data_IF_650555419387
#
_entry.id   IF_650555419387
#
_cell.length_a   1.000
_cell.length_b   1.000
_cell.length_c   1.000
_cell.angle_alpha   90.00
_cell.angle_beta   90.00
_cell.angle_gamma   90.00
#
_symmetry.space_group_name_H-M   'P 1'
#
loop_
_entity.id
_entity.type
_entity.pdbx_description
1 polymer ?
#
# COMPACT_ATOMS: atom_id res chain seq x y z
N UNK A 1 -10.88 36.39 36.84
CA UNK A 1 -11.28 36.18 35.36
C UNK A 1 -12.28 35.04 35.67
N UNK A 2 -12.96 35.47 34.85
CA UNK A 2 -14.52 34.42 34.90
C UNK A 2 -14.24 33.04 34.40
N UNK A 3 -14.99 32.29 35.62
CA UNK A 3 -14.69 30.87 34.95
C UNK A 3 -15.10 30.29 33.33
N UNK A 4 -16.08 31.15 32.91
CA UNK A 4 -16.40 31.20 31.49
C UNK A 4 -15.09 30.96 30.14
N UNK A 5 -14.33 32.04 30.88
CA UNK A 5 -13.11 32.17 30.06
C UNK A 5 -11.89 31.59 30.08
N UNK A 6 -12.29 30.77 31.58
CA UNK A 6 -10.89 29.48 31.60
C UNK A 6 -11.79 28.52 30.73
N UNK A 7 -12.81 28.35 30.90
CA UNK A 7 -13.52 27.28 29.66
C UNK A 7 -13.47 27.33 28.39
N UNK A 8 -13.39 28.47 27.85
CA UNK A 8 -13.09 29.16 26.37
C UNK A 8 -12.10 28.75 26.04
N UNK A 9 -10.62 29.57 26.76
CA UNK A 9 -9.01 29.13 26.46
C UNK A 9 -8.94 27.64 26.44
N UNK A 10 -9.54 26.84 27.68
CA UNK A 10 -9.41 25.31 26.88
C UNK A 10 -9.80 24.63 26.22
N UNK A 11 -11.28 25.01 25.86
CA UNK A 11 -11.79 24.32 24.62
C UNK A 11 -10.78 24.73 23.09
N UNK A 12 -10.12 26.09 23.18
CA UNK A 12 -9.74 26.81 22.42
C UNK A 12 -8.23 26.06 21.75
N UNK A 13 -7.79 25.74 22.92
CA UNK A 13 -6.22 24.78 23.22
C UNK A 13 -6.68 23.67 22.41
N UNK A 14 -7.69 22.96 22.98
CA UNK A 14 -7.81 21.31 22.54
C UNK A 14 -8.44 21.19 21.23
N UNK A 15 -9.15 22.56 20.81
CA UNK A 15 -9.74 22.32 19.44
C UNK A 15 -8.13 22.63 18.31
N UNK A 16 -7.34 23.20 18.70
CA UNK A 16 -5.97 23.65 18.08
C UNK A 16 -4.99 22.77 18.17
N UNK A 17 -5.01 21.82 19.23
CA UNK A 17 -4.31 20.86 18.98
C UNK A 17 -4.63 19.87 18.35
N UNK A 18 -6.32 19.30 18.10
CA UNK A 18 -6.72 18.39 16.93
C UNK A 18 -6.38 19.03 15.66
N UNK A 19 -6.13 20.19 14.96
CA UNK A 19 -5.84 20.94 14.20
C UNK A 19 -4.62 20.08 13.46
N UNK A 20 -3.62 20.11 14.55
CA UNK A 20 -2.07 20.18 14.49
C UNK A 20 -1.73 18.57 13.95
N UNK A 21 -2.49 18.15 14.32
CA UNK A 21 -2.34 16.61 13.92
C UNK A 21 -2.77 15.85 11.92
N UNK A 22 -3.86 16.57 12.22
CA UNK A 22 -4.73 16.43 10.89
C UNK A 22 -3.67 16.91 9.43
N UNK A 23 -3.15 17.48 9.76
CA UNK A 23 -1.87 17.99 8.92
C UNK A 23 -0.35 17.31 8.29
N UNK A 24 -0.68 16.27 9.07
CA UNK A 24 0.82 15.57 9.27
C UNK A 24 -0.14 14.16 8.03
N UNK A 25 0.21 14.50 6.65
CA UNK A 25 0.28 13.21 5.26
C UNK A 25 1.24 12.28 5.91
N UNK A 26 0.69 11.16 6.38
CA UNK A 26 1.77 10.60 6.86
C UNK A 26 2.18 9.56 5.12
N UNK A 27 3.67 10.04 5.32
CA UNK A 27 4.62 9.63 4.41
C UNK A 27 5.50 8.90 4.63
N UNK A 28 5.39 7.61 5.56
CA UNK A 28 6.00 6.87 6.18
C UNK A 28 6.05 5.16 5.27
N UNK A 29 5.09 4.95 4.51
CA UNK A 29 4.62 3.95 3.66
C UNK A 29 5.40 4.43 2.42
N UNK A 30 5.27 5.99 1.70
CA UNK A 30 5.59 5.82 0.45
C UNK A 30 7.29 5.16 0.01
N UNK A 31 7.29 5.12 -1.46
CA UNK A 31 8.63 4.80 -1.81
C UNK A 31 9.59 6.11 -1.49
N UNK A 32 10.69 5.81 -0.94
CA UNK A 32 11.81 6.78 -0.69
C UNK A 32 12.41 7.23 -1.86
N UNK A 33 12.37 8.19 -2.07
CA UNK A 33 13.67 9.03 -3.64
C UNK A 33 14.84 8.93 -3.38
N UNK A 34 15.61 7.59 -3.03
CA UNK A 34 17.10 7.96 -2.58
C UNK A 34 16.88 6.72 -3.42
N UNK A 35 18.85 7.17 -4.02
CA UNK A 35 19.31 5.67 -5.21
C UNK A 35 19.67 4.67 -5.22
N UNK A 36 19.89 4.41 -3.37
CA UNK A 36 19.46 2.89 -2.97
C UNK A 36 18.62 2.18 -3.01
N UNK A 37 17.30 2.78 -3.50
CA UNK A 37 16.01 2.41 -3.31
C UNK A 37 15.50 1.50 -4.70
N UNK A 38 15.18 0.24 -3.80
CA UNK A 38 15.24 -1.12 -4.97
C UNK A 38 13.09 -1.79 -4.09
N UNK A 39 12.51 -1.22 -5.45
CA UNK A 39 11.25 -1.79 -5.48
C UNK A 39 11.43 -3.77 -5.23
N UNK A 40 10.25 -4.27 -4.38
CA UNK A 40 9.98 -5.28 -3.54
C UNK A 40 9.70 -6.68 -5.16
N UNK A 41 10.54 -7.08 -5.15
CA UNK A 41 9.85 -8.08 -6.25
C UNK A 41 8.22 -8.71 -6.38
N UNK A 42 7.70 -8.27 -7.19
CA UNK A 42 6.14 -9.20 -7.08
C UNK A 42 5.85 -8.34 -8.40
N UNK A 43 3.80 -8.95 -8.29
CA UNK A 43 3.41 -8.07 -9.12
C UNK A 43 2.37 -6.80 -8.67
N UNK A 44 2.72 -5.63 -9.00
CA UNK A 44 1.68 -4.49 -8.51
C UNK A 44 0.50 -4.36 -9.75
N UNK A 45 -0.83 -4.10 -8.85
CA UNK A 45 -1.85 -4.34 -9.53
C UNK A 45 -2.51 -2.85 -9.58
N UNK A 46 -1.68 -1.84 -9.52
CA UNK A 46 -1.88 -0.40 -9.83
C UNK A 46 -1.29 0.14 -8.70
N UNK A 47 -1.28 1.90 -8.81
CA UNK A 47 -0.53 2.37 -8.97
C UNK A 47 0.02 3.01 -7.33
N UNK A 48 -1.31 2.51 -6.42
CA UNK A 48 -1.06 2.85 -4.53
C UNK A 48 -0.06 1.89 -4.68
N UNK A 49 -0.40 0.76 -5.09
CA UNK A 49 0.79 -0.52 -4.61
C UNK A 49 2.31 -0.50 -5.29
N UNK A 50 2.59 0.60 -6.01
CA UNK A 50 3.50 0.94 -6.29
C UNK A 50 3.95 2.43 -5.70
N UNK A 51 3.07 3.10 -5.40
CA UNK A 51 3.75 4.67 -4.44
C UNK A 51 3.95 3.99 -3.01
N UNK A 52 3.34 2.71 -2.40
CA UNK A 52 3.92 2.02 -1.17
C UNK A 52 4.96 0.96 -1.46
N UNK A 53 4.80 0.32 -2.39
CA UNK A 53 6.73 -0.77 -2.51
C UNK A 53 5.41 -1.74 -1.58
N UNK A 54 4.37 -2.70 -2.68
CA UNK A 54 2.99 -3.22 -1.46
C UNK A 54 2.90 -4.26 -2.76
N UNK A 55 3.90 -4.69 -3.79
CA UNK A 55 3.51 -5.70 -4.92
C UNK A 55 2.78 -7.26 -4.27
N UNK A 56 1.97 -7.69 -4.95
CA UNK A 56 1.86 -8.95 -4.60
C UNK A 56 3.31 -9.93 -4.81
N UNK A 57 3.56 -10.52 -3.53
CA UNK A 57 5.31 -11.52 -3.47
C UNK A 57 5.07 -12.65 -4.62
N UNK A 58 5.63 -13.37 -4.93
CA UNK A 58 5.94 -14.48 -6.08
C UNK A 58 5.27 -15.27 -5.36
N UNK A 59 5.20 -16.05 -4.05
CA UNK A 59 4.92 -16.62 -3.08
C UNK A 59 3.40 -16.94 -3.13
N UNK A 60 2.72 -15.73 -3.21
CA UNK A 60 1.05 -15.64 -3.13
C UNK A 60 0.50 -15.82 -4.46
N UNK A 61 1.02 -16.01 -5.19
CA UNK A 61 0.67 -16.55 -6.67
C UNK A 61 0.60 -17.53 -7.09
N UNK A 62 -0.69 -18.24 -7.72
CA UNK A 62 -1.33 -19.38 -8.21
C UNK A 62 -0.82 -19.66 -9.37
N UNK A 63 0.21 -20.36 -9.65
CA UNK A 63 0.17 -20.99 -10.47
C UNK A 63 0.07 -22.30 -11.07
N UNK A 64 0.03 -22.97 -12.39
CA UNK A 64 0.33 -24.59 -12.74
C UNK A 64 1.63 -24.96 -13.18
N UNK A 65 2.68 -24.27 -13.17
CA UNK A 65 4.14 -24.24 -13.26
C UNK A 65 5.03 -23.93 -11.99
N UNK A 66 6.85 -24.38 -12.42
CA UNK A 66 7.45 -24.47 -11.79
C UNK A 66 7.85 -22.87 -11.07
N UNK A 67 7.97 -22.30 -9.78
CA UNK A 67 8.04 -21.20 -9.10
C UNK A 67 9.57 -20.56 -9.63
N UNK A 68 10.38 -21.57 -9.83
CA UNK A 68 12.25 -21.15 -10.28
C UNK A 68 12.13 -20.61 -11.59
N UNK A 69 10.86 -21.30 -12.41
CA UNK A 69 11.59 -20.58 -13.83
C UNK A 69 11.66 -19.23 -14.23
N UNK A 70 12.85 -19.10 -14.78
CA UNK A 70 13.40 -17.94 -15.21
C UNK A 70 12.73 -16.56 -15.79
N UNK A 71 11.09 -17.55 -16.73
CA UNK A 71 10.17 -16.48 -17.85
C UNK A 71 8.92 -16.22 -16.55
N UNK A 72 8.87 -16.69 -15.08
CA UNK A 72 8.32 -16.65 -14.73
C UNK A 72 7.08 -15.76 -14.24
N UNK A 73 7.49 -14.71 -14.67
CA UNK A 73 6.64 -13.53 -14.54
C UNK A 73 6.07 -12.89 -15.98
N UNK A 74 6.78 -13.48 -17.17
CA UNK A 74 6.35 -12.95 -18.30
C UNK A 74 5.37 -14.34 -18.68
N UNK A 75 5.62 -15.81 -18.26
CA UNK A 75 4.01 -15.98 -18.39
C UNK A 75 3.21 -15.74 -17.91
N UNK A 76 2.90 -15.11 -16.61
CA UNK A 76 1.77 -14.81 -15.61
C UNK A 76 1.51 -13.52 -16.52
N UNK A 77 2.05 -12.48 -17.07
CA UNK A 77 1.72 -11.09 -17.80
C UNK A 77 0.93 -11.65 -18.86
N UNK A 78 1.20 -13.17 -19.53
CA UNK A 78 0.83 -13.19 -20.62
C UNK A 78 -0.64 -13.78 -20.31
N UNK A 79 -1.26 -14.40 -19.46
CA UNK A 79 -2.61 -15.18 -19.13
C UNK A 79 -3.34 -13.29 -19.17
N UNK A 80 -4.79 -14.18 -19.70
CA UNK A 80 -5.86 -13.00 -19.11
C UNK A 80 -6.26 -13.30 -17.93
N UNK A 81 -5.66 -13.35 -17.03
CA UNK A 81 -6.21 -13.59 -15.60
C UNK A 81 -5.04 -13.93 -14.71
N UNK A 82 -5.02 -13.66 -13.65
CA UNK A 82 -3.99 -13.66 -12.48
C UNK A 82 -4.51 -14.42 -11.08
N UNK A 83 -4.17 -15.22 -10.64
CA UNK A 83 -4.57 -15.51 -9.92
C UNK A 83 -3.77 -15.24 -8.43
N UNK A 84 -3.96 -14.98 -6.98
CA UNK A 84 -3.12 -15.19 -6.08
C UNK A 84 -4.00 -14.94 -4.92
N UNK A 85 -2.99 -15.51 -3.90
CA UNK A 85 -4.08 -15.07 -2.04
C UNK A 85 -3.81 -13.81 -1.82
N UNK A 86 -4.90 -13.11 -1.08
CA UNK A 86 -4.74 -11.83 -0.84
C UNK A 86 -4.00 -12.35 0.89
N UNK A 87 -3.61 -10.97 1.70
CA UNK A 87 -3.58 -10.44 3.18
C UNK A 87 -4.06 -11.42 4.03
N UNK A 88 -5.36 -11.78 3.74
CA UNK A 88 -6.09 -12.76 4.91
C UNK A 88 -5.92 -14.43 4.54
N UNK A 89 -5.41 -14.59 3.13
CA UNK A 89 -5.52 -15.56 2.53
C UNK A 89 -6.55 -16.19 1.78
N UNK A 90 -7.91 -15.26 1.30
CA UNK A 90 -8.54 -15.30 0.37
C UNK A 90 -8.28 -15.60 -1.16
N UNK A 91 -8.77 -16.51 -1.74
CA UNK A 91 -7.78 -16.29 -3.44
C UNK A 91 -8.45 -15.36 -4.28
N UNK A 92 -7.92 -14.12 -4.70
CA UNK A 92 -8.55 -13.33 -5.94
C UNK A 92 -8.17 -13.50 -7.20
N UNK A 93 -8.77 -12.94 -8.06
CA UNK A 93 -8.78 -12.88 -9.34
C UNK A 93 -8.72 -12.04 -9.80
N UNK A 94 -7.73 -11.38 -10.97
CA UNK A 94 -7.84 -9.52 -11.58
C UNK A 94 -7.15 -10.37 -13.17
N UNK A 95 -8.54 -9.55 -14.07
CA UNK A 95 -8.53 -9.55 -15.53
C UNK A 95 -6.90 -8.54 -15.90
N UNK A 96 -6.18 -9.20 -16.93
CA UNK A 96 -5.27 -8.30 -17.34
C UNK A 96 -5.73 -7.74 -18.42
N UNK A 97 -5.93 -6.81 -18.87
CA UNK A 97 -6.43 -6.04 -19.91
C UNK A 97 -5.11 -5.77 -20.96
N UNK A 98 -5.30 -6.86 -22.15
CA UNK A 98 -4.26 -6.83 -23.03
C UNK A 98 -4.75 -5.90 -24.12
#
# INVERSE_FOLDING_TARGET
MSKKIIYLFMFSVLFFVHLGNAQKTDTSGLVKYTPEFKFKDGIFLNFDQVKNNNPIPKSRIIVDFGYNEPDFFDRILQNKKIYFFDHIGSRQEVSSKK
#
